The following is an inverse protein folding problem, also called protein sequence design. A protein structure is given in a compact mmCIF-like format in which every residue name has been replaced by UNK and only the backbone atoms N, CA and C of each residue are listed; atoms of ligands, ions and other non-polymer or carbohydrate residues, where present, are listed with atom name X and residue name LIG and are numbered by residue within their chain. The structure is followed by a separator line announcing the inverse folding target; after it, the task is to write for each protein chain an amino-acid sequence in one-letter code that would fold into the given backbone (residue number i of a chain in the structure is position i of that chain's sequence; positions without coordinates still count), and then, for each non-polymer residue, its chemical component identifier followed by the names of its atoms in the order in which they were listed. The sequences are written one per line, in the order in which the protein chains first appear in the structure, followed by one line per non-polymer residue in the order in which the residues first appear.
data_IF_677305000560
#
_entry.id   IF_677305000560
#
_cell.length_a   1.000
_cell.length_b   1.000
_cell.length_c   1.000
_cell.angle_alpha   90.00
_cell.angle_beta   90.00
_cell.angle_gamma   90.00
#
_symmetry.space_group_name_H-M   'P 1'
#
loop_
_entity.id
_entity.type
_entity.pdbx_description
1 polymer ?
#
# COMPACT_ATOMS: atom_id res chain seq x y z
N UNK A 1 -30.87 20.64 14.99
CA UNK A 1 -31.43 21.58 15.77
C UNK A 1 -30.67 22.81 16.00
N UNK A 2 -30.66 23.87 15.48
CA UNK A 2 -30.32 25.15 15.78
C UNK A 2 -28.74 25.70 16.10
N UNK A 3 -28.74 27.02 15.34
CA UNK A 3 -29.12 27.86 14.89
C UNK A 3 -28.13 28.84 14.27
N UNK A 4 -29.04 29.84 13.64
CA UNK A 4 -28.49 30.92 12.53
C UNK A 4 -27.51 31.86 13.35
N UNK A 5 -26.43 32.43 12.65
CA UNK A 5 -26.02 33.91 12.35
C UNK A 5 -25.68 35.01 13.39
N UNK A 6 -24.24 35.75 13.23
CA UNK A 6 -24.80 36.56 11.79
C UNK A 6 -23.37 37.28 11.57
N UNK A 7 -23.38 38.00 10.82
CA UNK A 7 -22.07 39.11 9.72
C UNK A 7 -21.23 39.99 10.47
N UNK A 8 -20.15 40.26 9.63
CA UNK A 8 -19.59 41.29 9.90
C UNK A 8 -18.07 41.47 8.93
N UNK A 9 -18.32 42.51 8.18
CA UNK A 9 -17.25 42.73 6.82
C UNK A 9 -15.77 43.20 6.92
N UNK A 10 -15.21 43.20 5.69
CA UNK A 10 -14.30 44.09 5.46
C UNK A 10 -13.14 43.93 6.18
N UNK A 11 -11.65 44.05 5.39
CA UNK A 11 -10.61 44.02 5.27
C UNK A 11 -9.66 43.22 4.54
N UNK A 12 -9.47 43.99 3.31
CA UNK A 12 -8.46 43.72 1.81
C UNK A 12 -7.47 44.03 2.98
N UNK A 13 -6.29 42.63 2.77
CA UNK A 13 -4.54 43.00 2.39
C UNK A 13 -4.18 42.28 1.30
N UNK A 14 -4.15 42.77 0.24
CA UNK A 14 -3.39 42.56 -0.95
C UNK A 14 -1.57 41.91 -0.43
N UNK A 15 -1.54 40.77 -0.09
CA UNK A 15 -0.66 39.89 -0.69
C UNK A 15 0.06 39.90 -1.61
N UNK A 16 1.51 40.81 -1.73
CA UNK A 16 1.99 40.59 -2.78
C UNK A 16 3.02 39.28 -2.95
N UNK A 17 2.87 38.89 -4.59
CA UNK A 17 3.45 37.62 -4.62
C UNK A 17 5.11 37.48 -4.65
N UNK A 18 5.96 37.84 -4.13
CA UNK A 18 7.16 38.31 -4.34
C UNK A 18 8.55 37.88 -2.66
N UNK A 19 8.14 36.64 -2.48
CA UNK A 19 9.51 36.25 -1.75
C UNK A 19 9.32 34.74 -1.63
N UNK A 20 9.57 34.13 -3.12
CA UNK A 20 10.63 32.91 -2.66
C UNK A 20 11.54 33.15 -1.71
N UNK A 21 11.47 31.78 -1.08
CA UNK A 21 12.70 32.01 0.05
C UNK A 21 13.93 31.69 -1.30
N UNK A 22 15.04 32.31 -0.80
CA UNK A 22 16.38 32.20 -0.91
C UNK A 22 16.91 30.89 -1.42
N UNK A 23 16.37 29.70 0.02
CA UNK A 23 16.57 28.04 -0.39
C UNK A 23 15.84 27.28 -1.18
N UNK A 24 14.23 28.09 -1.40
CA UNK A 24 13.55 27.48 -2.35
C UNK A 24 14.00 27.59 -3.75
N UNK A 25 14.36 28.64 -4.02
CA UNK A 25 15.17 29.13 -5.40
C UNK A 25 16.71 29.01 -5.55
N UNK A 26 17.52 28.68 -5.02
CA UNK A 26 18.72 27.74 -5.29
C UNK A 26 18.80 26.19 -4.49
N UNK A 27 17.33 25.57 -4.19
CA UNK A 27 16.92 24.22 -4.86
C UNK A 27 16.33 24.14 -5.76
N UNK A 28 15.67 25.00 -6.54
CA UNK A 28 15.04 25.05 -8.19
C UNK A 28 16.48 25.06 -8.73
N UNK A 29 17.17 25.58 -8.76
CA UNK A 29 18.19 26.17 -9.55
C UNK A 29 19.40 24.83 -9.72
N UNK A 30 19.11 24.20 -8.34
CA UNK A 30 20.29 22.75 -8.50
C UNK A 30 19.24 21.60 -9.24
N UNK A 31 18.19 21.50 -8.81
CA UNK A 31 17.71 20.68 -9.67
C UNK A 31 17.79 20.60 -11.37
N UNK A 32 17.52 22.13 -11.55
CA UNK A 32 17.54 22.19 -13.04
C UNK A 32 19.47 22.17 -13.69
N UNK A 33 20.29 22.20 -12.97
CA UNK A 33 21.56 21.80 -13.36
C UNK A 33 21.74 19.68 -13.03
N UNK A 34 20.56 19.62 -12.70
CA UNK A 34 20.55 18.06 -12.67
C UNK A 34 20.52 17.37 -13.71
N UNK A 35 21.65 15.88 -14.25
CA UNK A 35 20.90 15.53 -15.39
C UNK A 35 19.81 14.91 -15.40
N UNK A 36 18.87 15.18 -16.99
CA UNK A 36 17.79 15.17 -17.34
C UNK A 36 17.62 13.10 -16.78
N UNK A 37 16.48 12.96 -17.17
CA UNK A 37 15.97 11.48 -16.31
C UNK A 37 16.23 10.10 -17.95
N UNK A 38 16.39 10.88 -19.00
CA UNK A 38 16.78 10.31 -20.03
C UNK A 38 16.97 11.26 -21.50
N UNK A 39 17.53 10.98 -22.51
CA UNK A 39 17.34 12.08 -23.67
C UNK A 39 16.14 12.95 -23.82
N UNK A 40 16.09 14.21 -23.41
CA UNK A 40 14.83 14.91 -23.98
C UNK A 40 13.85 15.03 -23.21
N UNK A 41 14.09 14.31 -21.90
CA UNK A 41 12.94 13.91 -20.90
C UNK A 41 12.62 15.96 -20.32
N UNK A 42 11.24 16.19 -20.12
CA UNK A 42 11.46 17.25 -18.95
C UNK A 42 11.46 17.51 -17.67
N UNK A 43 11.94 16.52 -17.39
CA UNK A 43 12.86 16.06 -15.67
C UNK A 43 14.17 15.74 -15.70
N UNK A 44 14.64 15.47 -14.46
CA UNK A 44 15.71 15.65 -13.84
C UNK A 44 16.20 14.56 -12.91
N UNK A 45 16.93 14.04 -12.74
CA UNK A 45 17.11 12.81 -11.49
C UNK A 45 16.74 13.66 -9.93
N UNK A 46 17.18 15.36 -10.06
CA UNK A 46 16.63 16.29 -9.37
C UNK A 46 15.75 16.42 -8.76
N UNK A 47 14.91 16.69 -10.11
CA UNK A 47 13.12 16.96 -9.61
C UNK A 47 12.58 15.45 -9.32
N UNK A 48 13.10 14.30 -9.55
CA UNK A 48 12.76 13.04 -9.21
C UNK A 48 12.90 12.90 -7.95
N UNK A 49 14.17 13.34 -7.48
CA UNK A 49 14.83 13.22 -5.85
C UNK A 49 13.53 13.95 -4.67
N UNK A 50 13.33 15.06 -5.73
CA UNK A 50 13.09 16.12 -4.77
C UNK A 50 11.48 15.54 -4.47
N UNK A 51 10.78 15.31 -5.68
CA UNK A 51 9.17 14.47 -5.70
C UNK A 51 9.09 13.38 -4.72
N UNK A 52 10.19 12.33 -4.32
CA UNK A 52 10.13 10.96 -3.60
C UNK A 52 10.54 12.08 -2.18
N UNK A 53 11.30 12.73 -1.89
CA UNK A 53 11.22 13.37 -0.96
C UNK A 53 10.07 13.89 -0.05
N UNK A 54 9.72 14.70 -0.90
CA UNK A 54 8.16 15.50 -0.87
C UNK A 54 7.33 14.71 -0.24
N UNK A 55 7.13 13.52 -0.76
CA UNK A 55 6.18 12.10 -0.56
C UNK A 55 6.35 11.66 0.73
N UNK A 56 7.71 11.54 1.30
CA UNK A 56 7.66 10.31 2.28
C UNK A 56 7.68 11.43 3.55
N UNK A 57 7.92 13.07 3.49
CA UNK A 57 7.68 14.15 4.26
C UNK A 57 6.49 14.12 4.61
N UNK A 58 5.37 14.39 3.40
CA UNK A 58 4.55 14.38 3.84
C UNK A 58 3.58 13.53 4.44
N UNK A 59 3.52 12.11 4.53
CA UNK A 59 3.27 10.81 4.72
C UNK A 59 3.74 10.27 6.78
N UNK A 60 5.29 11.69 6.94
CA UNK A 60 5.86 11.18 7.83
C UNK A 60 4.96 12.40 8.79
N UNK A 61 4.17 13.62 8.16
CA UNK A 61 3.60 14.52 8.71
C UNK A 61 2.27 14.44 9.56
N UNK A 62 1.34 13.21 8.39
CA UNK A 62 0.82 12.74 8.90
C UNK A 62 0.64 11.58 10.00
N UNK A 63 1.50 11.07 9.83
CA UNK A 63 1.89 9.60 10.67
C UNK A 63 2.23 10.31 12.10
N UNK A 64 2.64 11.72 12.52
CA UNK A 64 2.79 12.46 13.66
C UNK A 64 1.39 12.58 14.19
N UNK A 65 0.15 12.67 13.51
CA UNK A 65 -1.36 13.11 13.73
C UNK A 65 -1.70 11.81 14.78
N UNK A 66 -1.95 12.37 15.96
CA UNK A 66 -2.05 11.29 16.90
C UNK A 66 -3.53 10.17 16.72
N UNK A 67 -4.54 11.61 15.74
CA UNK A 67 -6.13 10.28 15.40
C UNK A 67 -5.44 9.61 14.29
N UNK A 68 -4.80 10.19 13.14
CA UNK A 68 -4.23 9.11 12.19
C UNK A 68 -2.96 8.01 12.36
N UNK A 69 -2.46 8.26 13.23
CA UNK A 69 -1.32 7.52 13.83
C UNK A 69 -1.85 6.51 14.72
N UNK A 70 -3.37 6.50 15.51
CA UNK A 70 -4.32 5.74 16.18
C UNK A 70 -4.56 4.51 15.45
N UNK A 71 -5.49 5.36 13.96
CA UNK A 71 -6.15 4.42 13.30
C UNK A 71 -5.38 3.90 12.20
N UNK A 72 -3.98 4.33 11.66
CA UNK A 72 -3.34 3.75 10.97
C UNK A 72 -1.99 3.36 10.90
N UNK A 73 -1.29 3.28 12.04
CA UNK A 73 -0.39 3.18 12.50
C UNK A 73 0.80 2.22 11.91
N UNK A 74 -0.08 1.02 12.01
CA UNK A 74 0.61 0.04 11.58
C UNK A 74 0.85 -0.17 9.72
N UNK A 75 0.05 0.48 9.72
CA UNK A 75 0.45 0.71 7.46
C UNK A 75 1.49 2.04 8.27
N UNK A 76 1.43 3.19 8.31
CA UNK A 76 2.35 4.16 8.82
C UNK A 76 3.95 3.33 8.60
N UNK A 77 4.11 2.56 9.91
CA UNK A 77 5.23 1.54 9.79
C UNK A 77 5.64 0.79 8.74
N UNK A 78 4.65 -0.26 8.21
CA UNK A 78 5.43 -0.61 6.81
C UNK A 78 5.37 0.33 5.80
N UNK A 79 5.02 1.11 5.66
CA UNK A 79 5.45 2.31 4.67
C UNK A 79 6.91 2.58 5.15
N UNK A 80 7.23 3.06 6.34
CA UNK A 80 8.81 3.40 6.36
C UNK A 80 9.92 2.74 6.39
N UNK A 81 8.99 1.38 7.07
CA UNK A 81 10.06 -0.17 6.85
C UNK A 81 10.24 -0.27 5.34
N UNK A 82 9.26 -0.23 4.68
CA UNK A 82 9.64 -1.11 3.09
C UNK A 82 10.12 -0.21 2.50
N UNK A 83 10.01 1.49 2.36
CA UNK A 83 11.25 2.39 1.98
C UNK A 83 12.13 2.12 2.04
N UNK A 84 12.60 2.20 3.42
CA UNK A 84 14.09 1.69 4.61
C UNK A 84 14.72 0.87 3.91
N UNK A 85 13.89 -0.19 3.69
CA UNK A 85 14.40 -1.56 3.64
C UNK A 85 14.81 -1.68 2.03
N UNK A 86 14.31 -1.04 1.48
CA UNK A 86 14.18 -1.75 -0.31
C UNK A 86 14.88 -0.76 -1.54
N UNK A 87 14.91 0.40 -0.90
CA UNK A 87 15.57 1.63 -1.93
C UNK A 87 16.94 1.74 -2.32
N UNK A 88 17.12 2.14 -3.42
CA UNK A 88 19.16 2.13 -3.94
C UNK A 88 19.43 3.65 -2.97
N UNK A 89 18.81 4.92 -3.34
CA UNK A 89 19.02 6.05 -2.56
C UNK A 89 19.03 5.96 -0.72
N UNK A 90 20.80 6.10 -1.05
CA UNK A 90 21.21 5.31 0.74
C UNK A 90 20.55 6.93 1.82
N UNK A 91 20.57 8.01 1.00
CA UNK A 91 19.98 9.24 1.75
C UNK A 91 18.51 9.12 2.43
N UNK A 92 17.25 8.41 0.70
CA UNK A 92 16.61 8.27 1.05
C UNK A 92 16.29 7.07 2.61
N UNK A 93 17.05 5.92 2.38
CA UNK A 93 16.43 4.77 3.13
C UNK A 93 17.01 5.69 4.46
N UNK A 94 17.95 6.10 4.85
CA UNK A 94 18.33 6.57 6.27
C UNK A 94 17.49 7.69 6.44
N UNK A 95 16.34 8.47 5.56
CA UNK A 95 15.13 9.16 6.25
C UNK A 95 13.90 9.10 6.32
N UNK A 96 13.75 7.46 5.98
CA UNK A 96 12.54 6.52 5.61
C UNK A 96 12.77 6.18 7.50
N UNK A 97 13.88 5.53 7.32
CA UNK A 97 14.53 4.12 8.47
C UNK A 97 14.36 5.53 9.85
N UNK A 98 14.54 6.64 10.01
CA UNK A 98 14.46 7.53 10.86
C UNK A 98 13.07 7.62 11.16
N UNK A 99 12.95 7.92 10.37
CA UNK A 99 11.00 8.12 10.32
C UNK A 99 10.34 6.89 10.76
N UNK A 100 10.61 6.00 10.73
CA UNK A 100 10.07 4.02 10.83
C UNK A 100 10.31 4.19 12.31
N UNK A 101 11.63 4.45 12.25
CA UNK A 101 12.26 4.22 13.64
C UNK A 101 11.47 4.96 15.39
N UNK A 102 10.95 6.56 14.55
CA UNK A 102 10.85 7.11 15.50
C UNK A 102 8.82 7.05 16.04
N UNK A 103 8.18 6.86 14.66
CA UNK A 103 7.10 6.13 14.78
C UNK A 103 7.02 4.98 15.42
N UNK A 104 7.56 4.24 14.97
CA UNK A 104 7.68 2.36 15.91
C UNK A 104 8.02 2.50 17.37
N UNK A 105 9.28 3.48 17.63
CA UNK A 105 9.15 3.82 19.16
C UNK A 105 7.50 4.24 20.23
N UNK A 106 6.71 5.38 19.36
CA UNK A 106 5.92 5.51 19.23
C UNK A 106 4.82 4.58 19.37
N UNK A 107 4.21 3.56 18.77
CA UNK A 107 3.94 2.08 18.38
C UNK A 107 3.82 1.53 19.89
N UNK A 108 5.44 1.12 19.55
CA UNK A 108 6.20 0.32 21.55
C UNK A 108 5.25 1.11 22.77
N UNK A 109 5.49 2.64 22.65
CA UNK A 109 4.74 3.09 23.94
C UNK A 109 3.22 3.15 24.39
N UNK A 110 2.24 3.14 22.64
CA UNK A 110 1.18 3.21 22.74
C UNK A 110 0.38 1.52 22.63
N UNK A 111 0.87 0.91 22.08
CA UNK A 111 0.35 -0.61 21.65
C UNK A 111 1.10 -1.53 22.61
N UNK A 112 1.87 -1.28 24.19
CA UNK A 112 2.17 -1.92 24.97
C UNK A 112 1.76 -3.28 25.49
N UNK A 113 0.66 -3.55 25.50
CA UNK A 113 -0.36 -4.55 26.00
C UNK A 113 -1.36 -5.12 24.97
N UNK A 114 -1.70 -5.87 24.21
CA UNK A 114 -2.89 -6.12 23.39
C UNK A 114 -4.47 -6.31 24.46
N UNK A 115 -5.29 -5.71 24.36
CA UNK A 115 -6.44 -5.56 24.94
C UNK A 115 -6.95 -6.73 25.07
N UNK A 116 -7.42 -7.49 26.52
CA UNK A 116 -8.11 -8.60 26.40
C UNK A 116 -9.11 -8.95 25.63
N UNK A 117 -10.06 -8.48 25.41
CA UNK A 117 -11.29 -8.25 23.91
C UNK A 117 -11.06 -8.09 22.92
N UNK A 118 -9.42 -8.31 22.19
CA UNK A 118 -9.37 -7.73 20.97
C UNK A 118 -9.70 -8.77 20.34
N UNK A 119 -10.65 -8.11 18.86
CA UNK A 119 -11.17 -9.15 18.40
C UNK A 119 -9.76 -9.53 17.13
N UNK A 120 -10.05 -10.02 15.76
CA UNK A 120 -9.49 -10.53 15.19
C UNK A 120 -8.50 -9.51 13.81
N UNK A 121 -9.43 -8.45 13.77
CA UNK A 121 -8.87 -7.33 13.38
C UNK A 121 -7.78 -6.77 14.13
N UNK A 122 -8.16 -6.39 15.42
CA UNK A 122 -7.19 -5.80 16.25
C UNK A 122 -5.79 -6.62 16.43
N UNK A 123 -6.37 -7.92 16.38
CA UNK A 123 -4.85 -8.90 16.56
C UNK A 123 -3.91 -8.81 15.46
N UNK A 124 -4.30 -8.69 14.72
CA UNK A 124 -4.14 -8.74 13.05
C UNK A 124 -3.43 -7.54 12.67
N UNK A 125 -3.48 -6.22 13.21
CA UNK A 125 -3.42 -4.73 13.39
C UNK A 125 -2.32 -4.46 14.27
N UNK A 126 -2.46 -5.90 15.21
CA UNK A 126 -0.93 -5.05 16.05
C UNK A 126 -0.17 -6.98 15.88
N UNK A 127 0.23 -7.60 14.67
CA UNK A 127 1.03 -8.33 14.27
C UNK A 127 1.51 -7.19 12.95
N UNK A 128 0.93 -6.74 12.10
CA UNK A 128 1.26 -5.87 10.92
C UNK A 128 2.41 -4.56 11.74
N UNK A 129 1.78 -4.18 12.85
CA UNK A 129 2.62 -2.84 13.21
C UNK A 129 3.66 -3.50 14.08
N UNK A 130 3.63 -4.70 15.03
CA UNK A 130 4.45 -5.41 15.19
C UNK A 130 6.27 -5.94 14.30
N UNK A 131 5.38 -6.37 13.42
CA UNK A 131 6.46 -7.20 12.14
C UNK A 131 7.01 -5.64 11.55
N UNK A 132 6.84 -4.80 11.36
CA UNK A 132 7.48 -3.09 10.48
C UNK A 132 8.12 -2.81 11.86
N UNK A 133 7.67 -2.82 13.06
CA UNK A 133 8.55 -1.97 14.14
C UNK A 133 9.59 -3.22 14.44
N UNK A 134 9.85 -4.33 14.63
CA UNK A 134 10.66 -5.41 14.70
C UNK A 134 11.45 -5.43 13.37
N UNK A 135 11.30 -5.19 12.36
CA UNK A 135 11.97 -4.56 11.06
C UNK A 135 13.06 -3.39 10.89
N UNK A 136 12.31 -2.61 11.74
CA UNK A 136 13.25 -1.70 12.24
C UNK A 136 13.88 -1.29 13.50
N UNK A 137 14.01 -2.69 14.03
CA UNK A 137 14.88 -2.51 15.00
C UNK A 137 14.30 -2.71 15.97
N UNK A 138 13.43 -2.93 16.55
CA UNK A 138 12.60 -2.40 17.81
C UNK A 138 11.43 -3.56 18.72
N UNK A 139 13.03 -4.59 18.29
CA UNK A 139 11.76 -6.07 19.26
C UNK A 139 11.31 -6.05 20.31
N UNK A 140 9.87 -6.68 20.41
CA UNK A 140 8.95 -7.08 21.67
C UNK A 140 8.56 -8.51 21.82
N UNK A 141 9.41 -9.17 22.31
CA UNK A 141 8.80 -10.99 22.31
C UNK A 141 7.53 -10.95 23.45
N UNK A 142 7.54 -10.00 24.28
CA UNK A 142 6.93 -10.10 24.89
C UNK A 142 5.20 -10.12 24.80
N UNK A 143 5.19 -8.53 23.57
CA UNK A 143 4.08 -8.26 23.05
C UNK A 143 3.83 -9.73 21.86
N UNK A 144 4.46 -9.93 21.35
CA UNK A 144 4.56 -11.03 19.82
C UNK A 144 3.91 -12.55 20.78
N UNK A 145 4.57 -12.62 22.28
CA UNK A 145 3.79 -13.52 22.82
C UNK A 145 1.94 -13.52 23.13
N UNK A 146 1.99 -12.38 23.31
CA UNK A 146 0.55 -12.09 23.73
C UNK A 146 -0.07 -11.97 22.28
N UNK A 147 0.11 -11.62 21.31
CA UNK A 147 -0.20 -11.61 20.23
C UNK A 147 -0.77 -12.97 19.84
N UNK A 148 0.44 -13.96 19.85
CA UNK A 148 0.49 -15.13 19.63
C UNK A 148 -0.93 -15.78 20.25
N UNK A 149 -0.50 -15.96 21.28
CA UNK A 149 -1.73 -15.99 22.57
C UNK A 149 -3.27 -16.13 22.11
N UNK A 150 -3.23 -14.70 21.47
CA UNK A 150 -4.86 -14.27 21.12
C UNK A 150 -5.08 -14.34 19.98
N UNK A 151 -4.04 -14.77 18.89
CA UNK A 151 -4.40 -15.36 17.31
C UNK A 151 -5.05 -16.58 17.61
N UNK A 152 -4.22 -17.26 18.28
CA UNK A 152 -4.85 -19.01 18.73
C UNK A 152 -6.31 -19.04 19.39
N UNK A 153 -7.05 -17.89 19.41
CA UNK A 153 -8.81 -17.73 19.76
C UNK A 153 -9.42 -17.65 18.47
N UNK A 154 -9.11 -17.61 17.31
CA UNK A 154 -9.61 -17.30 15.96
C UNK A 154 -9.49 -18.35 14.90
N UNK A 155 -10.22 -18.35 14.26
CA UNK A 155 -10.47 -19.15 12.79
C UNK A 155 -9.76 -18.36 12.10
N UNK A 156 -9.63 -19.30 10.75
CA UNK A 156 -9.23 -18.79 9.33
C UNK A 156 -10.10 -17.79 8.52
N UNK A 157 -11.47 -17.71 9.15
CA UNK A 157 -12.61 -17.54 8.56
C UNK A 157 -12.50 -15.83 9.22
N UNK A 158 -12.31 -16.04 10.57
CA UNK A 158 -12.05 -14.39 11.48
C UNK A 158 -10.96 -13.73 11.23
N UNK A 159 -10.16 -13.95 10.49
CA UNK A 159 -8.63 -13.69 9.78
C UNK A 159 -8.88 -12.72 8.50
N UNK A 160 -9.37 -13.76 8.06
CA UNK A 160 -9.35 -14.12 6.28
C UNK A 160 -10.52 -14.18 5.49
N UNK A 161 -11.75 -14.23 6.12
CA UNK A 161 -13.32 -14.33 5.72
C UNK A 161 -13.95 -15.22 5.03
N UNK A 162 -12.59 -16.70 4.52
CA UNK A 162 -13.10 -17.92 4.34
C UNK A 162 -11.77 -19.29 5.19
N UNK A 163 -12.40 -20.27 4.69
CA UNK A 163 -10.77 -20.89 4.86
C UNK A 163 -10.56 -21.39 3.76
N UNK A 164 -9.00 -20.95 3.21
CA UNK A 164 -8.42 -21.30 2.36
C UNK A 164 -7.97 -22.91 2.03
N UNK A 165 -8.17 -23.64 3.51
CA UNK A 165 -7.34 -25.13 3.15
C UNK A 165 -9.44 -25.52 2.46
N UNK A 166 -9.80 -24.81 2.58
CA UNK A 166 -11.06 -26.13 2.37
C UNK A 166 -12.21 -25.68 1.67
N UNK A 167 -12.52 -23.95 1.67
CA UNK A 167 -13.37 -23.39 0.44
C UNK A 167 -12.39 -22.27 -0.89
N UNK A 168 -13.05 -21.91 -1.75
CA UNK A 168 -12.03 -20.68 -2.72
C UNK A 168 -13.02 -19.30 -2.00
N UNK A 169 -11.98 -18.55 -2.66
CA UNK A 169 -12.23 -17.38 -2.05
C UNK A 169 -13.81 -16.74 -2.84
N UNK A 170 -14.33 -16.74 -1.79
CA UNK A 170 -16.17 -15.88 -1.66
C UNK A 170 -16.51 -15.25 -2.27
N UNK A 171 -17.81 -15.26 -2.56
CA UNK A 171 -17.90 -13.77 -3.43
C UNK A 171 -19.77 -13.29 -2.58
N UNK A 172 -19.70 -13.86 -1.60
CA UNK A 172 -20.58 -13.52 -0.34
C UNK A 172 -20.31 -12.68 0.51
N UNK A 173 -19.16 -12.07 0.92
CA UNK A 173 -19.08 -11.38 1.78
C UNK A 173 -19.52 -9.75 1.59
N UNK A 174 -20.13 -9.22 2.20
CA UNK A 174 -20.85 -7.95 2.14
C UNK A 174 -19.42 -6.52 2.39
N UNK A 175 -19.60 -5.58 1.67
CA UNK A 175 -18.74 -4.53 2.37
C UNK A 175 -19.95 -4.08 3.23
N UNK A 176 -19.27 -2.94 3.89
CA UNK A 176 -19.73 -2.29 4.85
C UNK A 176 -20.89 -1.48 4.34
N UNK A 177 -22.00 -1.09 5.18
CA UNK A 177 -23.12 -0.50 4.76
C UNK A 177 -22.98 0.82 4.10
N UNK A 178 -23.45 1.43 2.65
CA UNK A 178 -22.37 2.42 2.17
C UNK A 178 -23.36 3.81 3.00
N UNK A 179 -24.61 3.68 3.78
CA UNK A 179 -25.26 4.29 4.32
C UNK A 179 -24.97 4.14 5.60
N UNK A 180 -24.80 3.41 6.36
CA UNK A 180 -24.79 3.77 8.36
C UNK A 180 -23.10 2.75 8.38
N UNK A 181 -22.67 2.87 7.63
CA UNK A 181 -21.22 2.00 7.70
C UNK A 181 -21.27 0.69 8.67
N UNK A 182 -22.19 0.31 8.58
CA UNK A 182 -22.35 -1.22 9.65
C UNK A 182 -21.51 -1.89 8.99
N UNK A 183 -20.80 -2.94 9.71
CA UNK A 183 -20.45 -4.38 9.17
C UNK A 183 -21.61 -5.51 9.50
N UNK A 184 -21.63 -6.34 8.13
CA UNK A 184 -22.27 -7.53 8.16
C UNK A 184 -21.79 -8.88 8.34
N UNK A 185 -22.24 -9.84 9.03
CA UNK A 185 -21.89 -11.25 8.61
C UNK A 185 -21.68 -11.71 7.27
N UNK A 186 -20.96 -12.70 6.67
CA UNK A 186 -21.30 -13.13 5.79
C UNK A 186 -22.27 -14.02 5.14
N UNK A 187 -22.59 -13.68 3.52
CA UNK A 187 -24.37 -14.01 3.44
C UNK A 187 -25.03 -13.02 3.59
N UNK A 188 -24.96 -12.31 4.46
CA UNK A 188 -25.83 -11.09 4.20
C UNK A 188 -26.46 -10.25 3.36
N UNK A 189 -27.41 -9.86 2.84
CA UNK A 189 -27.47 -9.73 1.16
C UNK A 189 -28.39 -8.17 1.69
N UNK A 190 -28.92 -7.96 3.06
CA UNK A 190 -29.28 -6.38 3.43
C UNK A 190 -28.62 -5.98 4.87
N UNK A 191 -28.49 -5.19 5.21
CA UNK A 191 -28.01 -4.66 6.44
C UNK A 191 -28.76 -4.71 7.49
N UNK A 192 -28.54 -5.40 8.50
CA UNK A 192 -29.31 -5.75 9.78
C UNK A 192 -29.72 -4.31 10.72
N UNK A 193 -28.84 -3.06 10.00
CA UNK A 193 -29.39 -1.96 10.88
C UNK A 193 -30.02 -0.89 10.01
N UNK A 194 -30.17 -0.75 9.39
CA UNK A 194 -30.70 -0.18 7.96
C UNK A 194 -31.77 -0.57 6.89
N UNK A 195 -31.89 -1.85 6.46
CA UNK A 195 -32.44 -3.02 5.93
C UNK A 195 -31.80 -2.91 4.11
N UNK A 196 -31.00 -1.82 4.18
CA UNK A 196 -30.59 -1.68 2.69
C UNK A 196 -29.68 -2.52 1.95
N UNK A 197 -30.13 -2.69 0.65
CA UNK A 197 -29.29 -4.03 0.04
C UNK A 197 -27.70 -3.86 0.21
N UNK A 198 -26.97 -4.64 0.28
CA UNK A 198 -25.33 -4.75 0.35
C UNK A 198 -24.76 -4.95 -0.87
N UNK A 199 -23.91 -4.39 -0.92
CA UNK A 199 -22.65 -4.62 -2.39
C UNK A 199 -21.64 -5.89 -1.77
N UNK A 200 -21.43 -6.72 -2.28
CA UNK A 200 -20.28 -7.84 -1.95
C UNK A 200 -18.99 -7.27 -2.59
N UNK A 201 -17.92 -7.91 -1.61
CA UNK A 201 -16.54 -7.61 -2.06
C UNK A 201 -16.30 -8.53 -3.50
N UNK A 202 -15.72 -8.11 -4.17
CA UNK A 202 -15.42 -9.48 -5.28
C UNK A 202 -14.49 -10.51 -4.62
N UNK A 203 -14.38 -11.74 -5.48
CA UNK A 203 -13.35 -12.41 -5.13
C UNK A 203 -11.44 -11.87 -4.99
N UNK A 204 -11.30 -11.42 -6.08
CA UNK A 204 -10.22 -10.63 -5.81
C UNK A 204 -9.71 -10.25 -4.68
N UNK A 205 -10.76 -9.00 -4.44
CA UNK A 205 -10.68 -8.13 -2.57
C UNK A 205 -10.65 -8.99 -1.49
N UNK A 206 -11.81 -10.12 -1.56
CA UNK A 206 -11.01 -10.90 -0.39
C UNK A 206 -9.98 -11.95 -0.55
N UNK A 207 -9.35 -11.92 -1.62
CA UNK A 207 -8.56 -13.02 -1.68
C UNK A 207 -7.22 -12.05 -1.27
N UNK A 208 -6.99 -11.15 -1.57
CA UNK A 208 -5.80 -10.66 -1.74
C UNK A 208 -5.30 -10.49 0.29
N UNK A 209 -6.38 -9.20 0.48
CA UNK A 209 -6.56 -9.38 1.88
C UNK A 209 -5.93 -10.46 2.35
N UNK A 210 -6.63 -11.90 2.26
CA UNK A 210 -5.92 -12.64 3.07
C UNK A 210 -4.88 -12.99 2.89
N UNK A 211 -4.06 -12.91 1.54
CA UNK A 211 -3.10 -13.60 1.20
C UNK A 211 -1.79 -12.07 1.84
N UNK A 212 -2.15 -10.92 1.79
CA UNK A 212 -1.20 -10.26 2.89
C UNK A 212 -1.15 -10.40 4.41
N UNK A 213 -2.85 -10.87 4.52
CA UNK A 213 -2.64 -11.51 6.07
C UNK A 213 -1.63 -12.71 6.67
N UNK A 214 -2.06 -13.46 5.55
CA UNK A 214 -1.48 -14.68 5.94
C UNK A 214 0.14 -14.32 5.98
N UNK A 215 0.70 -13.62 4.46
CA UNK A 215 2.08 -13.18 4.50
C UNK A 215 2.56 -12.96 6.01
N UNK A 216 1.60 -11.72 6.23
CA UNK A 216 2.73 -10.82 7.39
C UNK A 216 2.46 -11.85 8.77
N UNK A 217 1.52 -12.74 8.90
CA UNK A 217 1.08 -13.68 9.85
C UNK A 217 2.69 -14.47 10.03
N UNK A 218 3.16 -15.19 8.87
CA UNK A 218 3.98 -15.84 8.23
C UNK A 218 5.35 -15.41 9.07
N UNK A 219 5.84 -14.13 8.02
CA UNK A 219 6.95 -13.61 8.11
C UNK A 219 6.82 -13.23 10.04
N UNK A 220 6.07 -12.63 10.45
CA UNK A 220 6.08 -12.26 11.98
C UNK A 220 5.92 -13.45 13.18
N UNK A 221 6.10 -14.80 12.27
CA UNK A 221 6.11 -16.08 12.78
C UNK A 221 4.75 -15.96 13.72
N UNK A 222 3.57 -15.46 13.64
CA UNK A 222 2.08 -15.89 14.65
C UNK A 222 0.95 -16.01 13.32
N UNK A 223 0.57 -17.44 13.62
CA UNK A 223 -0.53 -17.65 12.72
C UNK A 223 -1.60 -16.91 12.36
N UNK A 224 -1.85 -16.12 11.40
CA UNK A 224 -3.15 -15.41 11.24
C UNK A 224 -3.99 -16.04 10.45
N UNK A 225 -5.35 -17.16 11.37
CA UNK A 225 -5.81 -18.60 10.40
C UNK A 225 -5.36 -19.50 9.56
N UNK A 226 -4.21 -18.96 8.71
CA UNK A 226 -4.01 -20.35 7.72
C UNK A 226 -2.16 -19.90 7.38
N UNK A 227 -1.35 -20.51 6.68
CA UNK A 227 -0.59 -20.21 6.05
C UNK A 227 -0.52 -19.33 4.95
N UNK A 228 0.29 -18.72 4.30
CA UNK A 228 0.72 -18.29 3.32
C UNK A 228 0.29 -19.09 2.10
N UNK A 229 0.58 -20.20 2.10
CA UNK A 229 0.99 -21.47 1.05
C UNK A 229 -0.42 -21.40 0.97
N UNK A 230 -1.28 -21.72 1.93
CA UNK A 230 -2.46 -22.38 2.04
C UNK A 230 -3.70 -20.97 1.18
N UNK A 231 -3.19 -19.60 1.16
CA UNK A 231 -3.76 -18.69 0.38
C UNK A 231 -3.47 -19.02 -1.36
N UNK A 232 -1.99 -18.57 -1.25
CA UNK A 232 -1.33 -18.51 -2.48
C UNK A 232 -1.53 -19.56 -3.55
N UNK A 233 -1.91 -21.05 -2.92
CA UNK A 233 -2.51 -21.86 -3.93
C UNK A 233 -3.61 -21.79 -4.72
N UNK A 234 -4.54 -20.50 -4.50
CA UNK A 234 -6.02 -19.96 -4.33
C UNK A 234 -5.68 -19.58 -5.99
N UNK A 235 -4.48 -18.71 -5.90
CA UNK A 235 -3.64 -17.97 -7.39
C UNK A 235 -4.41 -18.45 -8.45
N UNK A 236 -4.46 -19.67 -9.15
CA UNK A 236 -4.94 -19.85 -10.35
C UNK A 236 -6.43 -19.72 -10.36
N UNK A 237 -7.16 -19.69 -9.73
CA UNK A 237 -8.77 -19.20 -9.15
C UNK A 237 -9.19 -18.10 -9.94
N UNK A 238 -7.91 -17.25 -9.69
CA UNK A 238 -8.09 -15.56 -10.15
C UNK A 238 -7.63 -15.54 -11.54
N UNK A 239 -7.08 -16.29 -12.24
CA UNK A 239 -6.64 -16.05 -13.60
C UNK A 239 -7.75 -16.78 -14.62
N UNK A 240 -7.83 -16.32 -15.54
CA UNK A 240 -7.33 -14.93 -16.32
C UNK A 240 -7.66 -13.93 -15.77
N UNK A 241 -7.18 -12.74 -15.94
CA UNK A 241 -7.53 -11.39 -15.24
C UNK A 241 -8.26 -10.69 -16.25
N UNK A 242 -8.92 -10.34 -16.26
CA UNK A 242 -9.98 -9.00 -17.02
C UNK A 242 -9.09 -7.17 -16.40
N UNK A 243 -9.32 -7.30 -17.85
CA UNK A 243 -8.76 -5.46 -17.78
C UNK A 243 -9.69 -4.55 -17.50
N UNK A 244 -9.59 -3.04 -18.08
CA UNK A 244 -10.80 -2.36 -17.28
C UNK A 244 -11.83 -2.39 -18.38
N UNK A 245 -11.73 -2.92 -19.65
CA UNK A 245 -12.68 -3.05 -20.50
C UNK A 245 -13.95 -1.91 -21.18
N UNK A 246 -12.78 -0.29 -20.87
CA UNK A 246 -13.40 0.44 -20.76
C UNK A 246 -14.81 0.86 -19.70
N UNK A 247 -14.30 0.35 -19.07
CA UNK A 247 -15.13 0.44 -17.52
C UNK A 247 -16.49 -0.29 -17.23
N UNK A 248 -16.42 -1.57 -18.23
CA UNK A 248 -17.51 -2.66 -18.37
C UNK A 248 -17.10 -3.88 -17.34
N UNK A 249 -15.51 -3.27 -16.99
CA UNK A 249 -15.25 -4.68 -15.48
C UNK A 249 -15.12 -3.67 -14.26
N UNK A 250 -16.47 -3.80 -13.61
CA UNK A 250 -16.38 -3.19 -12.02
C UNK A 250 -15.18 -3.84 -11.08
N UNK A 251 -14.75 -4.98 -11.38
CA UNK A 251 -13.54 -5.87 -10.50
C UNK A 251 -12.16 -5.31 -10.92
N UNK A 252 -11.97 -4.38 -12.01
CA UNK A 252 -10.98 -3.95 -12.26
C UNK A 252 -9.77 -3.36 -11.44
N UNK A 253 -10.53 -2.66 -10.57
CA UNK A 253 -9.35 -1.75 -9.37
C UNK A 253 -8.99 -2.77 -8.40
N UNK A 254 -9.77 -4.04 -7.61
CA UNK A 254 -9.40 -5.41 -7.07
C UNK A 254 -8.67 -6.18 -7.31
N UNK A 255 -9.39 -6.26 -9.17
CA UNK A 255 -8.18 -6.87 -9.62
C UNK A 255 -6.55 -6.66 -9.92
N UNK A 256 -6.48 -5.25 -10.00
CA UNK A 256 -5.27 -4.71 -10.07
C UNK A 256 -4.68 -5.11 -8.63
N UNK A 257 -4.97 -4.70 -7.58
CA UNK A 257 -4.53 -5.03 -6.02
C UNK A 257 -3.93 -6.23 -5.94
N UNK A 258 -4.96 -7.33 -6.46
CA UNK A 258 -4.37 -8.60 -5.98
C UNK A 258 -3.24 -9.00 -6.80
N UNK A 259 -2.92 -8.75 -8.10
CA UNK A 259 -2.03 -8.68 -8.84
C UNK A 259 -0.70 -8.16 -8.27
N UNK A 260 -1.05 -6.95 -8.05
CA UNK A 260 -0.03 -6.38 -7.29
C UNK A 260 0.61 -7.13 -5.64
N UNK A 261 -0.42 -7.37 -5.25
CA UNK A 261 0.32 -8.00 -3.98
C UNK A 261 0.68 -9.49 -3.76
N UNK A 262 0.34 -10.37 -4.99
CA UNK A 262 0.89 -11.62 -5.51
C UNK A 262 2.07 -10.98 -5.34
N UNK A 263 2.79 -10.00 -6.36
CA UNK A 263 4.59 -9.55 -6.89
C UNK A 263 4.85 -8.87 -5.22
N UNK A 264 4.09 -8.13 -4.68
CA UNK A 264 5.03 -7.58 -3.30
C UNK A 264 4.89 -8.95 -2.31
N UNK A 265 4.01 -9.68 -2.11
CA UNK A 265 4.12 -11.17 -1.04
C UNK A 265 5.41 -11.86 -1.65
N UNK A 266 5.70 -12.01 -3.02
CA UNK A 266 6.97 -12.74 -3.49
C UNK A 266 8.28 -12.42 -3.60
N UNK A 267 7.77 -10.97 -3.70
CA UNK A 267 9.15 -10.25 -3.76
C UNK A 267 9.88 -9.81 -2.66
N UNK A 268 9.29 -10.30 -1.20
CA UNK A 268 9.38 -9.61 0.12
C UNK A 268 9.25 -7.67 0.28
N UNK A 269 8.30 -7.22 -0.42
CA UNK A 269 7.69 -5.58 -0.65
C UNK A 269 9.05 -4.99 -0.87
N UNK A 270 9.45 -5.60 -2.08
CA UNK A 270 10.58 -4.80 -2.31
C UNK A 270 12.58 -5.18 -1.99
N UNK A 271 12.04 -6.01 -1.79
CA UNK A 271 13.83 -6.60 -1.50
C UNK A 271 14.49 -7.67 -2.07
N UNK A 272 13.39 -8.47 -3.27
CA UNK A 272 14.18 -9.20 -4.22
C UNK A 272 13.31 -9.04 -5.59
N UNK A 273 14.14 -9.09 -6.80
CA UNK A 273 14.07 -8.87 -7.97
C UNK A 273 13.04 -10.23 -8.45
N UNK A 274 11.83 -10.21 -9.60
CA UNK A 274 11.29 -11.50 -10.33
C UNK A 274 11.82 -11.33 -11.26
N UNK A 275 11.51 -12.88 -11.61
CA UNK A 275 12.08 -13.38 -13.11
C UNK A 275 10.63 -13.01 -14.32
N UNK A 276 10.39 -11.91 -14.97
CA UNK A 276 8.90 -12.43 -15.80
C UNK A 276 7.58 -13.60 -16.08
N UNK A 277 8.57 -14.62 -16.13
CA UNK A 277 8.51 -16.39 -16.67
C UNK A 277 7.70 -16.82 -15.14
N UNK A 278 7.55 -15.80 -14.12
CA UNK A 278 7.30 -17.16 -12.61
C UNK A 278 6.41 -16.66 -12.79
N UNK A 279 5.99 -15.28 -13.03
CA UNK A 279 4.55 -15.02 -12.75
C UNK A 279 4.18 -14.13 -14.01
N UNK A 280 3.83 -14.75 -15.31
CA UNK A 280 3.69 -14.42 -16.34
C UNK A 280 1.79 -13.50 -16.67
N UNK A 281 1.63 -14.34 -16.32
CA UNK A 281 -0.02 -13.89 -16.08
C UNK A 281 -0.35 -12.01 -15.49
N UNK A 282 0.56 -12.26 -14.66
CA UNK A 282 0.41 -10.89 -13.50
C UNK A 282 1.32 -10.42 -14.25
N UNK A 283 2.85 -10.44 -15.23
CA UNK A 283 3.46 -9.50 -15.38
C UNK A 283 2.62 -8.91 -17.05
N UNK A 284 1.85 -9.95 -18.33
CA UNK A 284 1.36 -9.32 -18.86
C UNK A 284 0.13 -8.62 -18.46
N UNK A 285 -0.61 -8.97 -17.04
CA UNK A 285 -1.48 -7.87 -17.05
C UNK A 285 -1.59 -6.37 -16.50
N UNK A 286 -0.12 -7.21 -16.03
CA UNK A 286 0.32 -5.09 -15.24
C UNK A 286 0.61 -4.49 -16.53
N UNK A 287 1.84 -5.31 -17.25
CA UNK A 287 2.44 -4.38 -18.94
C UNK A 287 0.82 -4.02 -19.86
N UNK A 288 0.26 -4.43 -19.57
CA UNK A 288 -1.23 -3.93 -20.82
C UNK A 288 -2.37 -3.06 -19.97
N UNK A 289 -1.78 -2.82 -18.90
CA UNK A 289 -2.43 -2.17 -17.94
C UNK A 289 -2.25 -0.74 -17.50
N UNK A 290 -0.92 -0.72 -17.57
CA UNK A 290 -0.18 0.50 -16.92
C UNK A 290 -0.67 2.28 -17.14
N UNK A 291 -0.82 1.75 -19.01
CA UNK A 291 -1.06 3.28 -19.33
C UNK A 291 -3.28 3.54 -19.12
N UNK A 292 -3.78 2.28 -18.43
CA UNK A 292 -5.10 2.99 -18.27
C UNK A 292 -4.88 3.74 -16.65
N UNK A 293 -4.24 3.36 -15.60
CA UNK A 293 -4.22 4.06 -14.51
C UNK A 293 -4.20 5.68 -14.76
N UNK A 294 -3.04 6.04 -15.87
CA UNK A 294 -2.91 7.49 -16.35
C UNK A 294 -4.32 7.86 -17.08
N UNK A 295 -4.39 7.01 -18.03
CA UNK A 295 -6.43 7.84 -18.19
C UNK A 295 -7.26 8.13 -17.31
N UNK A 296 -7.45 7.39 -15.98
CA UNK A 296 -8.45 6.94 -15.07
C UNK A 296 -7.45 8.60 -14.17
N UNK A 297 -6.59 9.29 -14.42
CA UNK A 297 -5.95 10.12 -13.23
C UNK A 297 -5.46 9.21 -11.96
N UNK A 298 -5.55 7.85 -12.05
CA UNK A 298 -4.87 7.42 -10.66
C UNK A 298 -3.74 7.11 -10.27
N UNK A 299 -3.12 8.19 -9.80
CA UNK A 299 -2.13 7.95 -8.94
C UNK A 299 -1.86 6.51 -8.07
N UNK A 300 -2.36 6.09 -7.54
CA UNK A 300 -2.40 5.09 -6.64
C UNK A 300 -2.04 3.83 -7.29
N UNK A 301 -2.99 3.38 -8.32
CA UNK A 301 -3.08 2.31 -8.81
C UNK A 301 -1.54 2.52 -9.91
N UNK A 302 -1.61 3.65 -10.63
CA UNK A 302 -0.35 3.83 -11.39
C UNK A 302 0.90 3.33 -10.46
N UNK A 303 0.79 3.56 -9.12
CA UNK A 303 2.27 3.68 -8.59
C UNK A 303 2.47 1.73 -8.36
N UNK A 304 0.92 1.38 -8.32
CA UNK A 304 1.26 -0.13 -7.69
C UNK A 304 1.97 -0.95 -9.26
N UNK A 305 1.56 -0.22 -10.22
CA UNK A 305 1.83 -1.05 -11.64
C UNK A 305 3.17 -0.81 -11.48
N UNK A 306 3.78 0.51 -11.38
CA UNK A 306 4.61 0.43 -11.89
C UNK A 306 5.99 0.11 -10.67
N UNK A 307 6.02 -0.08 -9.61
CA UNK A 307 6.11 -0.89 -8.26
C UNK A 307 6.51 -1.77 -8.65
N UNK A 308 5.53 -3.07 -9.28
CA UNK A 308 5.36 -4.24 -9.50
C UNK A 308 6.27 -4.31 -10.77
N UNK A 309 6.47 -3.41 -11.83
CA UNK A 309 6.80 -3.52 -13.15
C UNK A 309 8.42 -3.62 -13.40
N UNK A 310 8.85 -2.72 -11.86
CA UNK A 310 10.18 -2.77 -11.44
C UNK A 310 10.43 -3.95 -10.88
N UNK A 311 9.98 -4.90 -9.90
CA UNK A 311 9.97 -5.80 -9.54
C UNK A 311 10.59 -6.86 -10.51
N UNK A 312 9.91 -6.91 -11.97
CA UNK A 312 10.40 -7.54 -13.30
C UNK A 312 11.26 -7.01 -13.78
N UNK A 313 12.26 -5.93 -13.62
CA UNK A 313 13.29 -5.22 -14.33
C UNK A 313 12.81 -4.27 -15.13
N UNK A 314 11.55 -3.79 -15.00
CA UNK A 314 11.43 -2.76 -16.23
C UNK A 314 11.84 -1.47 -15.55
N UNK A 315 11.94 -0.80 -16.36
CA UNK A 315 13.14 0.70 -16.02
C UNK A 315 13.02 1.82 -16.99
N UNK A 316 13.39 2.98 -16.77
CA UNK A 316 13.36 4.34 -17.11
C UNK A 316 13.76 3.88 -19.01
N UNK A 317 14.37 2.81 -19.47
CA UNK A 317 14.28 2.44 -20.57
C UNK A 317 12.92 1.32 -21.50
N UNK A 318 12.12 1.67 -20.79
CA UNK A 318 10.69 1.26 -21.23
C UNK A 318 9.56 2.25 -21.03
N UNK A 319 9.33 2.66 -22.34
CA UNK A 319 8.02 3.75 -22.56
C UNK A 319 6.81 3.75 -22.17
N UNK A 320 6.31 2.86 -21.26
CA UNK A 320 5.46 2.62 -20.16
C UNK A 320 6.07 2.97 -19.01
N UNK A 321 7.37 2.77 -18.61
CA UNK A 321 7.51 3.62 -17.16
C UNK A 321 7.64 4.88 -16.99
N UNK A 322 8.52 5.43 -18.35
CA UNK A 322 8.92 6.67 -18.47
C UNK A 322 7.39 7.33 -19.11
N UNK A 323 6.00 7.20 -19.49
CA UNK A 323 4.82 7.66 -18.98
C UNK A 323 4.38 7.98 -17.91
N UNK A 324 4.67 6.74 -17.17
CA UNK A 324 4.34 6.91 -15.57
C UNK A 324 4.63 7.67 -14.71
N UNK A 325 6.43 7.67 -14.98
CA UNK A 325 6.88 9.21 -14.34
C UNK A 325 6.57 10.45 -14.36
N UNK A 326 6.51 10.43 -16.04
CA UNK A 326 6.10 11.99 -16.25
C UNK A 326 4.97 12.14 -15.62
N UNK A 327 3.76 11.59 -15.19
CA UNK A 327 2.89 11.32 -14.94
C UNK A 327 2.79 12.51 -13.52
N UNK A 328 3.09 10.76 -12.56
CA UNK A 328 3.53 11.40 -11.57
C UNK A 328 4.88 12.71 -11.28
N UNK A 329 5.71 12.87 -11.88
CA UNK A 329 6.35 13.94 -11.64
C UNK A 329 5.38 15.41 -11.80
N UNK A 330 4.48 15.27 -12.86
CA UNK A 330 4.06 16.75 -13.16
C UNK A 330 2.70 16.65 -11.91
N UNK A 331 2.05 15.85 -11.49
CA UNK A 331 1.22 15.85 -10.79
C UNK A 331 1.00 15.78 -8.96
N UNK A 332 2.06 15.91 -8.74
CA UNK A 332 2.19 16.02 -7.47
C UNK A 332 2.10 17.14 -7.18
N UNK A 333 1.00 16.86 -5.51
CA UNK A 333 0.36 18.46 -5.26
C UNK A 333 1.30 19.29 -4.27
N UNK A 334 0.92 20.14 -4.07
CA UNK A 334 1.49 21.54 -3.55
C UNK A 334 2.31 20.83 -2.12
N UNK A 335 1.89 20.16 -1.50
CA UNK A 335 1.60 19.70 -0.12
C UNK A 335 2.94 18.25 0.03
N UNK A 336 3.23 17.94 -1.14
CA UNK A 336 4.19 17.06 -1.59
C UNK A 336 3.28 15.59 -2.00
N UNK A 337 1.60 15.34 -1.71
CA UNK A 337 0.87 14.00 -1.70
C UNK A 337 1.03 13.62 -3.26
N UNK A 338 0.46 12.48 -3.75
CA UNK A 338 -0.16 12.69 -4.80
C UNK A 338 -1.79 11.89 -4.35
N UNK A 339 -2.36 12.09 -5.64
CA UNK A 339 -4.18 11.74 -5.56
C UNK A 339 -4.74 12.89 -5.30
N UNK A 340 -5.85 12.58 -5.16
CA UNK A 340 -7.05 13.80 -4.28
C UNK A 340 -6.47 14.32 -2.99
N UNK A 341 -6.34 15.98 -3.34
CA UNK A 341 -6.21 16.84 -2.05
C UNK A 341 -6.80 17.05 -1.80
N UNK A 342 -8.44 17.03 -2.03
CA UNK A 342 -9.78 17.62 -1.60
C UNK A 342 -10.34 16.51 -0.40
N UNK A 343 -9.69 14.93 -0.56
CA UNK A 343 -10.45 14.42 0.16
C UNK A 343 -9.97 14.35 1.63
N UNK A 344 -11.04 14.37 2.57
CA UNK A 344 -10.94 14.10 3.99
C UNK A 344 -10.11 12.81 4.50
N UNK A 345 -10.75 11.67 3.67
CA UNK A 345 -10.35 10.48 3.99
C UNK A 345 -8.04 10.45 4.06
N UNK A 346 -7.68 10.60 5.21
CA UNK A 346 -6.42 10.50 5.17
C UNK A 346 -5.59 9.75 4.73
N UNK A 347 -6.64 8.38 4.53
CA UNK A 347 -6.30 7.00 3.60
C UNK A 347 -5.99 6.97 2.63
N UNK A 348 -6.40 7.51 1.78
CA UNK A 348 -6.34 8.39 0.25
C UNK A 348 -6.12 9.33 -0.33
N UNK A 349 -5.02 9.69 0.91
CA UNK A 349 -4.05 10.68 0.44
C UNK A 349 -2.74 9.90 0.59
N UNK A 350 -2.22 9.36 2.17
CA UNK A 350 -1.01 8.84 2.09
C UNK A 350 -0.70 8.05 1.46
N UNK A 351 -1.55 6.85 1.25
CA UNK A 351 -1.16 5.43 0.24
C UNK A 351 -0.96 6.10 -1.10
N UNK A 352 -1.73 6.66 -1.90
CA UNK A 352 -1.16 6.89 -3.43
C UNK A 352 0.06 7.66 -3.31
N UNK A 353 0.30 8.48 -2.37
CA UNK A 353 1.85 9.23 -2.15
C UNK A 353 2.62 8.05 -1.63
N UNK A 354 2.49 7.27 -0.95
CA UNK A 354 3.38 6.03 -0.91
C UNK A 354 3.61 5.29 -1.96
N UNK A 355 2.63 4.64 -2.69
CA UNK A 355 2.83 4.12 -4.11
C UNK A 355 3.56 5.24 -5.34
N UNK A 356 3.44 6.66 -5.26
CA UNK A 356 3.97 7.39 -5.87
C UNK A 356 5.44 7.67 -5.72
N UNK A 357 5.79 7.38 -4.32
CA UNK A 357 7.48 7.36 -4.16
C UNK A 357 7.99 5.92 -4.35
N UNK A 358 7.43 5.14 -4.21
CA UNK A 358 7.51 3.15 -4.57
C UNK A 358 8.10 3.54 -5.96
N UNK A 359 7.04 4.07 -7.12
CA UNK A 359 7.27 3.88 -8.07
C UNK A 359 8.07 4.94 -8.73
N UNK A 360 8.39 5.60 -8.05
CA UNK A 360 9.53 6.47 -8.71
C UNK A 360 10.92 6.88 -8.00
N UNK A 361 11.28 5.47 -6.88
CA UNK A 361 12.15 4.94 -6.49
C UNK A 361 12.93 4.20 -7.40
N UNK A 362 14.19 4.11 -7.26
CA UNK A 362 14.84 2.94 -7.67
C UNK A 362 15.55 1.91 -6.49
N UNK A 363 15.73 0.36 -6.69
CA UNK A 363 15.82 -0.76 -5.58
C UNK A 363 16.93 -1.34 -5.64
N UNK A 364 17.50 -1.19 -4.50
CA UNK A 364 18.83 -2.29 -4.07
C UNK A 364 18.48 -3.87 -3.68
N UNK A 365 17.72 -4.60 -5.13
CA UNK A 365 17.48 -6.05 -4.62
C UNK A 365 18.57 -6.93 -3.62
N UNK A 366 18.07 -7.63 -3.06
CA UNK A 366 18.73 -8.01 -2.08
C UNK A 366 19.42 -9.63 -2.22
N UNK A 367 18.29 -10.31 -3.76
CA UNK A 367 18.29 -11.55 -4.44
C UNK A 367 17.51 -11.15 -5.42
N UNK A 368 17.48 -12.48 -6.22
CA UNK A 368 16.94 -12.80 -7.52
C UNK A 368 15.99 -14.09 -6.78
N UNK A 369 14.35 -13.49 -7.28
CA UNK A 369 13.37 -14.80 -6.93
C UNK A 369 12.78 -14.80 -5.34
N UNK A 370 12.01 -15.27 -5.32
CA UNK A 370 11.35 -15.86 -4.10
C UNK A 370 11.98 -17.00 -3.16
N UNK A 371 12.00 -16.58 -1.66
CA UNK A 371 12.61 -17.25 -0.99
C UNK A 371 12.04 -19.03 -1.30
N UNK A 372 13.08 -20.06 -1.09
CA UNK A 372 12.88 -21.29 -1.32
C UNK A 372 11.60 -21.70 -0.82
N UNK A 373 10.98 -21.26 0.45
CA UNK A 373 9.60 -21.56 1.26
C UNK A 373 8.77 -20.71 0.18
N UNK A 374 8.16 -19.62 -0.49
CA UNK A 374 7.72 -19.28 -1.08
C UNK A 374 7.71 -19.82 -2.75
N UNK A 375 8.89 -20.32 -3.25
CA UNK A 375 8.67 -21.29 -4.34
C UNK A 375 8.22 -22.17 -4.00
N UNK A 376 8.76 -23.15 -3.09
CA UNK A 376 7.90 -24.50 -3.20
C UNK A 376 6.45 -24.23 -2.85
N UNK A 377 5.75 -23.52 -2.53
CA UNK A 377 4.51 -22.54 -2.53
C UNK A 377 3.50 -22.89 -4.01
N UNK A 378 4.17 -21.79 -4.67
CA UNK A 378 3.72 -21.40 -5.81
C UNK A 378 4.40 -22.60 -6.67
N UNK A 379 5.16 -23.80 -6.74
CA UNK A 379 5.03 -24.66 -7.48
C UNK A 379 4.07 -25.76 -7.20
N UNK A 380 3.34 -25.84 -5.61
CA UNK A 380 2.59 -26.83 -5.26
C UNK A 380 1.92 -27.11 -6.45
N UNK A 381 1.41 -25.96 -7.46
CA UNK A 381 0.50 -25.84 -7.94
C UNK A 381 0.54 -26.28 -9.39
N UNK A 382 1.96 -26.67 -9.83
CA UNK A 382 2.66 -27.29 -11.08
C UNK A 382 3.52 -28.17 -11.49
N UNK A 383 2.64 -28.94 -12.02
CA UNK A 383 3.50 -30.35 -12.11
C UNK A 383 4.38 -30.17 -12.95
N UNK A 384 5.48 -31.22 -12.60
CA UNK A 384 6.67 -31.21 -12.83
C UNK A 384 7.25 -30.87 -14.41
#
# INVERSE_FOLDING_TARGET
AIGAFPTGAEGARHSNPARASSRGLALELKAERSRPLWPGSRFTEGHRARAVRRGLRFIYRTALDENNFAQYGSDYLWCFYTVGASVSDAGLRRMARRMGVERARRWRQTHRTLPAGATAQEVSDFAFGSDAADSLGLRDDALKEQIRRAAARFSARDFLLFDPVNEPPPVDVPVECEFDKAGNERGATACRRCGRTLKMRTRADVWYDALITAYVGDRFGVKLGAEYGDVLKLLPSLRPYRGHEGGANAEFYDTVYAVTHVVYTLNDYGQRSLAPRLLADEFEFLRANLREAITQNDADMLGEFMDSLRAFGLSERDDEIRAGMEYLLARQNADGSWGDAGTSDIYLRYHPTWNGVAALSSYAWRADGPTPTKMRALRRDGAD
#
